data_IF_720539201033
#
_entry.id   IF_720539201033
#
_cell.length_a   1.000
_cell.length_b   1.000
_cell.length_c   1.000
_cell.angle_alpha   90.00
_cell.angle_beta   90.00
_cell.angle_gamma   90.00
#
_symmetry.space_group_name_H-M   'P 1'
#
loop_
_entity.id
_entity.type
_entity.pdbx_description
1 polymer ?
#
# COMPACT_ATOMS: atom_id res chain seq x y z
N UNK A 1 3.72 9.65 -6.30
CA UNK A 1 2.97 9.89 -7.04
C UNK A 1 1.72 9.96 -5.91
N UNK A 2 0.28 10.37 -6.14
CA UNK A 2 -0.68 9.85 -5.28
C UNK A 2 -2.05 10.11 -6.26
N UNK A 3 -2.76 9.14 -6.22
CA UNK A 3 -3.98 9.48 -6.40
C UNK A 3 -5.36 8.87 -5.50
N UNK A 4 -6.40 9.20 -6.05
CA UNK A 4 -7.76 8.93 -5.14
C UNK A 4 -8.80 8.75 -5.68
N UNK A 5 -9.65 8.13 -5.60
CA UNK A 5 -10.97 7.66 -6.32
C UNK A 5 -12.10 7.76 -5.15
N UNK A 6 -13.40 8.10 -5.43
CA UNK A 6 -14.53 8.01 -4.31
C UNK A 6 -15.52 6.93 -4.94
N UNK A 7 -15.44 6.28 -3.78
CA UNK A 7 -16.43 4.88 -3.93
C UNK A 7 -17.48 5.47 -3.31
N UNK A 8 -19.01 4.76 -4.04
CA UNK A 8 -20.55 5.15 -3.71
C UNK A 8 -20.65 4.68 -2.19
N UNK A 9 -20.10 3.94 -1.30
CA UNK A 9 -19.87 3.08 0.12
C UNK A 9 -19.42 3.85 1.30
N UNK A 10 -20.25 3.27 2.36
CA UNK A 10 -19.58 4.34 3.61
C UNK A 10 -18.42 3.55 3.66
N UNK A 11 -17.75 4.20 5.03
CA UNK A 11 -16.72 4.01 5.49
C UNK A 11 -16.59 2.92 5.95
N UNK A 12 -17.94 2.48 6.63
CA UNK A 12 -17.88 1.27 7.79
C UNK A 12 -17.44 -0.13 6.94
N UNK A 13 -17.79 -0.20 5.52
CA UNK A 13 -17.96 -0.94 4.66
C UNK A 13 -16.26 -0.71 3.83
N UNK A 14 -15.63 0.09 3.15
CA UNK A 14 -15.26 0.12 2.50
C UNK A 14 -13.50 0.23 2.58
N UNK A 15 -13.95 0.62 4.22
CA UNK A 15 -12.33 0.63 5.75
C UNK A 15 -12.32 -1.03 5.49
N UNK A 16 -12.87 -2.02 6.09
CA UNK A 16 -13.04 -3.35 6.17
C UNK A 16 -11.99 -4.55 4.78
N UNK A 17 -12.95 -3.71 3.51
CA UNK A 17 -12.66 -4.13 2.43
C UNK A 17 -11.21 -4.04 1.78
N UNK A 18 -11.22 -3.22 2.06
CA UNK A 18 -9.24 -2.32 1.35
C UNK A 18 -8.35 -2.52 2.50
N UNK A 19 -8.73 -3.27 4.13
CA UNK A 19 -7.24 -3.19 4.87
C UNK A 19 -7.32 -4.09 5.50
N UNK A 20 -8.19 -5.29 5.87
CA UNK A 20 -8.19 -6.55 6.76
C UNK A 20 -7.49 -7.61 5.79
N UNK A 21 -6.83 -8.59 6.21
CA UNK A 21 -6.15 -9.56 5.33
C UNK A 21 -6.46 -10.48 4.31
N UNK A 22 -7.73 -10.60 5.39
CA UNK A 22 -8.86 -11.72 4.73
C UNK A 22 -9.41 -11.27 2.86
N UNK A 23 -9.40 -10.27 2.62
CA UNK A 23 -9.76 -8.99 1.77
C UNK A 23 -8.48 -9.24 0.47
N UNK A 24 -6.95 -8.90 1.17
CA UNK A 24 -6.01 -8.76 0.29
C UNK A 24 -5.53 -9.36 -1.16
N UNK A 25 -6.55 -10.73 -1.17
CA UNK A 25 -6.13 -11.45 -1.98
C UNK A 25 -7.04 -10.76 -3.17
N UNK A 26 -8.41 -10.76 -2.90
CA UNK A 26 -9.39 -10.27 -4.26
C UNK A 26 -9.28 -9.04 -4.01
N UNK A 27 -8.50 -7.66 -3.37
CA UNK A 27 -7.93 -6.53 -3.93
C UNK A 27 -6.94 -6.72 -5.14
N UNK A 28 -5.47 -7.59 -4.97
CA UNK A 28 -4.68 -8.07 -5.47
C UNK A 28 -5.16 -8.79 -6.97
N UNK A 29 -5.86 -9.65 -7.18
CA UNK A 29 -6.95 -10.09 -8.16
C UNK A 29 -7.44 -8.92 -9.59
N UNK A 30 -7.76 -7.59 -8.60
CA UNK A 30 -7.96 -6.47 -9.40
C UNK A 30 -6.96 -6.19 -10.79
N UNK A 31 -5.73 -6.82 -10.36
CA UNK A 31 -4.87 -6.93 -11.18
C UNK A 31 -4.69 -8.26 -11.98
N UNK A 32 -4.97 -8.58 -13.38
CA UNK A 32 -4.90 -10.04 -13.61
C UNK A 32 -3.70 -10.21 -13.93
N UNK A 33 -2.52 -9.65 -13.81
CA UNK A 33 -0.84 -10.27 -14.02
C UNK A 33 -0.83 -11.05 -12.27
N UNK A 34 -1.69 -10.83 -11.49
CA UNK A 34 -1.14 -11.42 -10.29
C UNK A 34 -2.39 -12.68 -10.11
N UNK A 35 -1.35 -13.83 -9.85
CA UNK A 35 -2.17 -15.39 -10.37
C UNK A 35 -2.36 -15.64 -9.08
N UNK A 36 -1.15 -16.08 -8.61
CA UNK A 36 -1.19 -16.70 -7.06
C UNK A 36 -0.92 -15.59 -5.91
N UNK A 37 -1.52 -15.97 -4.34
CA UNK A 37 -1.26 -15.05 -3.64
C UNK A 37 -1.62 -16.14 -2.29
N UNK A 38 -0.62 -15.45 -1.00
CA UNK A 38 -0.66 -15.88 -0.38
C UNK A 38 -0.37 -15.10 1.10
N UNK A 39 -1.31 -15.30 2.16
CA UNK A 39 -0.45 -15.06 3.31
C UNK A 39 0.40 -15.43 4.00
N UNK A 40 1.65 -14.78 4.62
CA UNK A 40 2.29 -15.15 5.01
C UNK A 40 2.57 -14.90 6.58
N UNK A 41 3.13 -16.25 7.67
CA UNK A 41 3.20 -15.86 9.01
C UNK A 41 3.26 -14.24 9.48
N UNK A 42 1.79 -13.72 10.38
CA UNK A 42 1.85 -12.47 10.78
C UNK A 42 3.11 -12.29 11.75
N UNK A 43 3.16 -11.21 12.37
CA UNK A 43 3.91 -10.76 13.72
C UNK A 43 3.46 -9.25 14.21
N UNK A 44 3.90 -8.77 14.97
CA UNK A 44 3.06 -7.27 15.71
C UNK A 44 4.76 -6.53 15.48
N UNK A 45 4.37 -5.37 15.54
CA UNK A 45 5.03 -4.10 15.38
C UNK A 45 4.51 -3.12 16.69
N UNK A 46 5.36 -2.39 16.72
CA UNK A 46 5.03 -0.91 17.81
C UNK A 46 5.07 -0.37 17.16
N UNK A 47 3.70 1.03 17.20
CA UNK A 47 3.75 1.92 16.11
C UNK A 47 4.20 3.65 17.11
N UNK A 48 4.88 4.39 16.26
CA UNK A 48 5.19 5.83 16.98
C UNK A 48 4.23 6.25 18.26
N UNK A 49 4.33 7.06 18.42
CA UNK A 49 3.26 7.87 19.29
C UNK A 49 2.59 8.65 18.46
N UNK A 50 1.22 8.59 18.39
CA UNK A 50 0.13 9.21 17.65
C UNK A 50 0.42 8.26 15.94
N UNK A 51 0.47 6.94 16.23
CA UNK A 51 -0.04 6.19 15.26
C UNK A 51 0.96 6.57 13.85
N UNK A 52 0.70 6.28 12.51
CA UNK A 52 1.47 5.61 11.54
C UNK A 52 1.54 7.38 10.84
N UNK A 53 0.35 8.14 11.53
CA UNK A 53 0.25 9.65 10.54
C UNK A 53 1.24 10.75 10.42
N UNK A 54 2.24 10.56 11.90
CA UNK A 54 3.10 11.44 11.92
C UNK A 54 4.27 11.47 11.20
N UNK A 55 4.47 9.10 10.37
CA UNK A 55 5.65 9.47 9.70
C UNK A 55 5.34 9.67 8.41
N UNK A 56 3.98 10.24 7.97
CA UNK A 56 3.99 10.93 6.52
C UNK A 56 3.70 12.67 7.14
N UNK A 57 4.12 13.06 7.66
CA UNK A 57 4.10 14.37 8.33
C UNK A 57 5.15 15.44 6.94
N UNK A 58 4.91 16.38 6.70
CA UNK A 58 5.77 17.43 6.03
C UNK A 58 7.11 16.89 6.43
N UNK A 59 7.43 17.29 7.48
CA UNK A 59 8.76 16.95 8.38
C UNK A 59 9.61 15.80 8.23
N UNK A 60 8.99 14.48 7.50
CA UNK A 60 9.94 13.51 7.28
C UNK A 60 9.99 13.87 5.59
N UNK A 61 11.65 13.98 5.15
CA UNK A 61 11.61 13.83 3.88
C UNK A 61 11.04 12.75 2.87
N UNK A 62 10.61 13.41 2.17
CA UNK A 62 9.56 12.39 1.39
C UNK A 62 10.06 11.87 -0.17
N UNK A 63 11.35 11.28 0.57
CA UNK A 63 11.94 10.72 -0.53
C UNK A 63 11.78 9.00 0.32
N UNK A 64 11.80 8.27 -0.81
CA UNK A 64 11.71 6.62 -0.98
C UNK A 64 12.61 5.70 0.32
N UNK A 65 13.59 6.60 0.74
CA UNK A 65 14.64 5.93 1.50
C UNK A 65 14.50 6.81 3.24
N UNK A 66 13.91 7.56 2.99
CA UNK A 66 13.64 8.58 4.19
C UNK A 66 12.15 8.87 5.03
N UNK A 67 11.38 7.54 4.19
CA UNK A 67 10.13 7.05 4.68
C UNK A 67 10.18 5.69 5.87
N UNK A 68 9.51 5.77 6.72
CA UNK A 68 9.68 4.40 7.56
C UNK A 68 8.87 3.01 6.98
N UNK A 69 9.69 2.05 6.86
CA UNK A 69 9.27 0.63 6.46
C UNK A 69 8.60 -0.15 7.26
N UNK A 70 7.03 -0.85 7.37
CA UNK A 70 6.81 -1.58 8.05
C UNK A 70 7.51 -2.64 8.51
N UNK A 71 8.77 -3.24 7.59
CA UNK A 71 9.63 -4.35 8.34
C UNK A 71 10.73 -3.52 9.08
N UNK A 72 10.92 -2.30 9.41
CA UNK A 72 12.14 -1.52 10.44
C UNK A 72 11.65 -0.44 11.36
N UNK A 73 10.25 -0.51 11.38
CA UNK A 73 9.52 0.86 12.13
C UNK A 73 9.87 0.23 13.28
N UNK A 74 9.71 -1.11 13.97
CA UNK A 74 10.38 -1.19 15.83
C UNK A 74 11.96 -0.67 15.92
N UNK A 75 12.98 -0.77 14.34
CA UNK A 75 14.18 -0.38 14.72
C UNK A 75 14.32 1.20 14.83
N UNK A 76 13.51 1.57 14.42
CA UNK A 76 13.06 3.17 14.16
C UNK A 76 12.64 3.23 15.52
N UNK A 77 11.90 2.94 16.55
CA UNK A 77 11.50 3.62 17.66
C UNK A 77 12.76 3.14 18.71
N UNK A 78 13.49 2.34 18.93
CA UNK A 78 14.85 2.04 19.49
C UNK A 78 16.04 3.01 19.34
N UNK A 79 15.94 3.46 18.45
CA UNK A 79 16.92 4.78 18.08
C UNK A 79 17.00 5.98 18.55
N UNK A 80 15.98 6.18 18.45
CA UNK A 80 15.45 7.96 18.84
C UNK A 80 15.22 7.80 20.67
N UNK A 81 16.33 8.70 21.21
CA UNK A 81 16.23 8.80 22.23
C UNK A 81 14.74 9.62 23.24
N UNK A 82 14.26 9.00 23.74
CA UNK A 82 13.12 9.34 24.20
C UNK A 82 11.45 9.51 23.63
N UNK A 83 11.63 8.60 22.24
CA UNK A 83 10.41 8.56 21.49
C UNK A 83 9.47 7.29 22.30
N UNK A 84 8.89 8.17 22.96
CA UNK A 84 7.54 7.52 23.69
C UNK A 84 6.83 6.49 22.87
N UNK A 85 6.77 4.87 23.30
CA UNK A 85 6.36 3.88 22.36
C UNK A 85 4.26 4.19 22.01
N UNK A 86 4.04 4.00 21.11
CA UNK A 86 2.75 3.59 20.50
C UNK A 86 1.67 2.63 20.63
N UNK A 87 0.91 1.85 20.02
CA UNK A 87 0.05 0.59 19.93
C UNK A 87 0.82 -0.31 19.19
N UNK A 88 0.45 -1.21 19.69
CA UNK A 88 1.29 -2.71 19.18
C UNK A 88 -0.13 -3.10 18.13
N UNK A 89 0.54 -3.22 16.70
CA UNK A 89 -0.43 -3.80 15.71
C UNK A 89 0.06 -4.74 14.93
N UNK A 90 -0.92 -5.57 14.39
CA UNK A 90 -0.18 -6.54 13.73
C UNK A 90 0.38 -5.99 11.99
N UNK A 91 1.50 -6.70 11.91
CA UNK A 91 1.83 -6.79 10.51
C UNK A 91 1.68 -8.09 10.09
N UNK A 92 0.95 -7.92 8.27
CA UNK A 92 0.83 -8.96 7.92
C UNK A 92 1.54 -9.16 6.37
N UNK A 93 2.15 -10.24 6.51
CA UNK A 93 3.11 -10.26 5.50
C UNK A 93 2.49 -10.98 4.59
N UNK A 94 2.65 -10.70 3.33
CA UNK A 94 1.86 -11.61 2.36
C UNK A 94 2.83 -11.58 0.98
N UNK A 95 2.57 -12.58 0.18
CA UNK A 95 3.33 -12.98 -1.19
C UNK A 95 2.52 -12.95 -2.39
N UNK A 96 2.82 -12.47 -3.73
CA UNK A 96 2.13 -12.61 -4.97
C UNK A 96 3.07 -12.75 -6.30
N UNK A 97 2.67 -13.60 -6.99
CA UNK A 97 3.52 -13.65 -7.91
C UNK A 97 2.54 -13.78 -9.12
N UNK A 98 3.02 -14.16 -9.89
CA UNK A 98 2.61 -13.48 -11.79
C UNK A 98 2.78 -13.46 -12.76
N UNK A 99 2.76 -12.99 -13.94
CA UNK A 99 3.17 -12.31 -15.40
C UNK A 99 2.88 -11.53 -15.66
N UNK A 100 3.90 -10.37 -15.65
CA UNK A 100 4.19 -9.24 -16.54
C UNK A 100 4.60 -9.23 -18.24
N UNK A 101 3.62 -8.95 -19.28
CA UNK A 101 4.41 -8.63 -20.27
C UNK A 101 5.19 -7.77 -20.73
N UNK A 102 6.66 -8.39 -20.95
CA UNK A 102 7.30 -7.52 -21.79
C UNK A 102 7.63 -7.11 -23.22
N UNK A 103 8.02 -6.06 -23.75
CA UNK A 103 8.13 -6.29 -25.06
C UNK A 103 7.01 -5.89 -26.15
N UNK A 104 5.88 -5.62 -25.54
CA UNK A 104 4.51 -5.49 -26.04
C UNK A 104 3.86 -6.93 -26.38
N UNK A 105 4.30 -8.16 -25.25
CA UNK A 105 3.44 -8.67 -24.77
C UNK A 105 3.99 -9.99 -25.51
N UNK A 106 5.22 -9.80 -26.12
CA UNK A 106 6.05 -10.96 -26.85
C UNK A 106 6.76 -12.17 -25.69
N UNK A 107 7.30 -11.33 -24.60
CA UNK A 107 8.00 -11.88 -23.50
C UNK A 107 6.91 -11.74 -22.28
N UNK A 108 6.70 -12.94 -21.76
CA UNK A 108 6.09 -12.89 -20.36
C UNK A 108 7.18 -13.30 -19.23
N UNK A 109 7.50 -12.66 -18.32
CA UNK A 109 8.24 -12.91 -17.38
C UNK A 109 7.81 -13.11 -15.91
N UNK A 110 8.04 -14.05 -15.07
CA UNK A 110 7.87 -14.60 -13.88
C UNK A 110 7.73 -12.94 -13.13
N UNK A 111 6.92 -13.12 -12.23
CA UNK A 111 6.72 -11.86 -11.32
C UNK A 111 6.83 -12.18 -10.07
N UNK A 112 7.85 -11.70 -9.10
CA UNK A 112 7.21 -12.42 -7.66
C UNK A 112 7.39 -11.02 -6.70
N UNK A 113 6.61 -10.89 -6.26
CA UNK A 113 6.62 -9.84 -5.06
C UNK A 113 5.97 -10.16 -3.45
N UNK A 114 6.90 -9.77 -2.53
CA UNK A 114 6.87 -10.08 -1.23
C UNK A 114 6.83 -8.56 -0.58
N UNK A 115 5.78 -8.62 0.56
CA UNK A 115 5.59 -7.81 1.13
C UNK A 115 4.88 -7.80 2.83
N UNK A 116 4.54 -6.32 2.83
CA UNK A 116 4.40 -6.06 4.44
C UNK A 116 3.12 -5.31 4.58
N UNK A 117 1.61 -5.21 5.09
CA UNK A 117 1.03 -4.38 5.60
C UNK A 117 1.16 -3.83 7.08
N UNK A 118 0.48 -2.88 7.37
CA UNK A 118 -0.18 -2.40 8.62
C UNK A 118 -1.35 -1.61 8.53
N UNK A 119 -2.01 -1.99 9.34
CA UNK A 119 -3.27 -1.43 9.73
C UNK A 119 -3.23 -0.51 10.69
N UNK A 120 -3.66 0.79 10.92
CA UNK A 120 -3.85 1.87 11.90
C UNK A 120 -5.39 1.88 11.62
N UNK A 121 -6.16 1.66 12.95
CA UNK A 121 -7.83 1.96 12.73
C UNK A 121 -7.94 3.18 13.59
N UNK A 122 -7.44 4.00 14.04
CA UNK A 122 -7.53 4.88 14.71
C UNK A 122 -7.34 6.12 13.44
N UNK A 123 -6.42 5.97 12.72
CA UNK A 123 -6.16 7.26 11.42
C UNK A 123 -6.61 6.90 10.29
N UNK A 124 -7.57 5.38 10.19
CA UNK A 124 -7.94 4.65 8.92
C UNK A 124 -6.53 5.33 8.38
N UNK A 125 -5.35 4.58 8.43
CA UNK A 125 -4.24 4.35 7.50
C UNK A 125 -4.13 3.31 7.34
N UNK A 126 -3.25 2.90 6.12
CA UNK A 126 -3.01 1.51 5.92
C UNK A 126 -1.38 1.49 5.21
N UNK A 127 -0.54 1.31 5.63
CA UNK A 127 0.87 1.16 5.37
C UNK A 127 0.91 0.08 4.54
N UNK A 128 1.80 -0.32 3.89
CA UNK A 128 2.27 -1.38 2.71
C UNK A 128 4.00 -0.92 2.34
N UNK A 129 4.54 -2.29 2.31
CA UNK A 129 5.62 -1.92 1.72
C UNK A 129 5.65 -3.15 0.75
N UNK A 130 6.31 -3.34 -0.41
CA UNK A 130 6.39 -4.31 -1.48
C UNK A 130 7.68 -4.51 -2.10
N UNK A 131 8.25 -5.55 -2.57
CA UNK A 131 9.49 -5.06 -3.53
C UNK A 131 9.58 -6.29 -4.41
N UNK A 132 10.45 -6.18 -5.32
CA UNK A 132 10.46 -7.64 -6.09
C UNK A 132 12.47 -7.60 -6.11
N UNK A 133 12.38 -8.59 -5.58
CA UNK A 133 13.70 -8.85 -4.86
C UNK A 133 14.90 -8.82 -6.18
N UNK A 134 14.47 -9.45 -7.36
CA UNK A 134 15.10 -10.00 -8.63
C UNK A 134 15.64 -8.37 -9.71
N UNK A 135 14.63 -8.04 -9.32
CA UNK A 135 14.92 -6.22 -9.52
C UNK A 135 15.44 -5.36 -9.21
N UNK A 136 15.19 -5.61 -7.69
CA UNK A 136 15.89 -4.43 -6.48
C UNK A 136 14.74 -3.18 -6.78
N UNK A 137 13.45 -3.59 -7.23
CA UNK A 137 12.05 -2.43 -7.13
C UNK A 137 11.49 -2.86 -5.73
N UNK A 138 11.09 -1.66 -4.93
CA UNK A 138 10.85 -1.33 -4.14
C UNK A 138 9.93 -0.33 -4.36
N UNK A 139 8.51 -0.51 -3.49
CA UNK A 139 7.45 -0.16 -2.93
C UNK A 139 7.30 0.24 -1.39
N UNK A 140 6.95 1.81 -1.01
CA UNK A 140 6.08 1.77 0.07
C UNK A 140 4.66 2.50 -0.30
N UNK A 141 4.05 2.19 -0.24
CA UNK A 141 2.39 2.92 -0.14
C UNK A 141 1.51 3.00 0.87
N UNK A 142 0.93 4.55 0.86
CA UNK A 142 0.27 4.42 1.71
C UNK A 142 -1.21 4.79 1.59
N UNK A 143 -2.10 4.32 2.16
CA UNK A 143 -3.71 4.46 1.42
C UNK A 143 -4.11 5.11 3.11
N UNK A 144 -5.17 5.97 2.34
CA UNK A 144 -6.02 7.29 3.91
C UNK A 144 -7.02 7.27 3.10
N UNK A 145 -8.46 6.88 4.16
CA UNK A 145 -9.75 6.89 4.23
C UNK A 145 -10.52 8.37 4.63
N UNK A 146 -11.49 8.84 3.88
CA UNK A 146 -12.25 9.89 4.37
C UNK A 146 -13.52 9.99 3.73
N UNK A 147 -14.00 10.13 5.05
CA UNK A 147 -15.67 9.82 4.55
C UNK A 147 -15.89 11.69 3.93
N UNK A 148 -16.87 11.26 2.51
CA UNK A 148 -17.49 12.77 1.95
C UNK A 148 -19.16 11.98 1.68
N UNK A 149 -19.65 13.11 1.64
CA UNK A 149 -20.95 13.58 1.27
C UNK A 149 -21.21 13.62 -0.08
N UNK A 150 -22.02 12.31 -0.59
CA UNK A 150 -21.77 12.34 -2.35
C UNK A 150 -23.31 13.41 -3.03
N UNK A 151 -23.11 13.36 -3.82
CA UNK A 151 -24.52 14.20 -4.81
C UNK A 151 -25.76 13.99 -4.16
N UNK A 152 -26.92 14.05 -3.67
CA UNK A 152 -27.81 13.43 -3.04
C UNK A 152 -28.00 13.50 -1.40
N UNK A 153 -27.15 13.30 -0.84
CA UNK A 153 -26.69 13.67 0.55
C UNK A 153 -26.58 12.23 1.28
N UNK A 154 -25.67 11.47 -0.01
CA UNK A 154 -25.17 9.91 0.67
C UNK A 154 -23.87 9.71 0.77
N UNK A 155 -23.83 9.30 1.82
CA UNK A 155 -22.27 8.76 2.35
C UNK A 155 -21.55 7.98 1.23
N UNK A 156 -20.59 8.52 0.95
CA UNK A 156 -19.09 8.08 0.39
C UNK A 156 -17.96 7.63 1.28
N UNK A 157 -16.88 7.20 0.40
CA UNK A 157 -15.72 7.07 1.01
C UNK A 157 -14.57 7.48 0.02
N UNK A 158 -13.73 8.25 0.43
CA UNK A 158 -12.31 9.00 -0.17
C UNK A 158 -11.50 8.08 -0.05
N UNK A 159 -10.91 7.27 -0.53
CA UNK A 159 -9.75 6.45 -1.26
C UNK A 159 -8.41 7.02 -1.47
N UNK A 160 -7.45 7.95 -0.70
CA UNK A 160 -6.27 7.89 -1.36
C UNK A 160 -5.19 7.28 -1.10
N UNK A 161 -4.35 7.19 -2.13
CA UNK A 161 -2.58 6.56 -2.00
C UNK A 161 -2.12 7.20 -2.80
N UNK A 162 -1.05 7.40 -2.10
CA UNK A 162 0.54 7.57 -2.11
C UNK A 162 1.63 6.75 -2.08
N UNK A 163 2.20 6.34 -3.18
CA UNK A 163 2.88 5.59 -3.93
C UNK A 163 4.82 6.34 -3.89
N UNK A 164 5.96 5.80 -2.69
CA UNK A 164 6.85 6.04 -3.11
C UNK A 164 7.21 4.71 -4.12
N UNK A 165 8.83 4.86 -4.81
CA UNK A 165 9.36 3.47 -5.37
C UNK A 165 10.49 3.91 -5.32
N UNK A 166 11.62 2.98 -5.08
CA UNK A 166 13.00 3.26 -5.89
C UNK A 166 13.27 1.96 -6.73
N UNK A 167 14.17 2.15 -7.50
CA UNK A 167 14.22 1.44 -8.43
C UNK A 167 15.90 0.99 -9.06
N UNK A 168 16.41 0.07 -9.49
CA UNK A 168 17.94 0.60 -10.07
C UNK A 168 18.04 1.84 -11.40
N UNK A 169 18.49 2.49 -11.14
CA UNK A 169 18.63 4.29 -12.12
C UNK A 169 18.33 3.36 -13.53
N UNK A 170 18.35 2.40 -14.31
CA UNK A 170 18.15 1.92 -15.79
C UNK A 170 16.73 1.58 -15.62
N UNK A 171 16.05 1.57 -14.94
CA UNK A 171 14.38 1.26 -15.04
C UNK A 171 13.83 2.57 -14.09
N UNK A 172 14.53 3.50 -13.90
CA UNK A 172 13.64 4.60 -13.66
C UNK A 172 13.08 5.48 -14.40
N UNK A 173 13.52 5.48 -16.13
CA UNK A 173 12.84 6.38 -16.75
C UNK A 173 11.53 5.78 -16.92
N UNK A 174 11.26 4.10 -17.11
CA UNK A 174 10.50 3.18 -17.68
C UNK A 174 9.78 3.39 -16.62
N UNK A 175 9.67 3.16 -15.44
CA UNK A 175 8.80 3.15 -14.12
C UNK A 175 8.51 4.38 -13.88
N UNK A 176 9.29 5.60 -14.43
CA UNK A 176 8.30 6.60 -13.91
C UNK A 176 7.06 7.38 -14.67
N UNK A 177 7.10 6.53 -16.18
CA UNK A 177 6.15 6.73 -16.94
C UNK A 177 5.14 5.82 -16.74
N UNK A 178 5.21 4.70 -16.58
CA UNK A 178 4.14 3.59 -16.38
C UNK A 178 3.83 3.27 -15.09
N UNK A 179 4.04 3.34 -14.49
CA UNK A 179 3.90 2.94 -12.39
C UNK A 179 2.41 4.07 -12.67
N UNK A 180 2.75 5.35 -12.11
CA UNK A 180 1.72 6.15 -12.10
C UNK A 180 0.11 5.83 -12.91
N UNK A 181 0.57 5.17 -14.32
CA UNK A 181 -1.03 4.85 -15.05
C UNK A 181 -1.61 3.42 -14.14
N UNK A 182 -0.76 2.44 -14.30
CA UNK A 182 -1.01 0.88 -14.05
C UNK A 182 -1.59 1.33 -12.45
N UNK A 183 -1.16 2.23 -11.76
CA UNK A 183 -1.43 2.36 -10.23
C UNK A 183 -2.90 2.88 -9.94
N UNK A 184 -3.14 3.98 -10.79
CA UNK A 184 -4.67 4.88 -11.02
C UNK A 184 -5.60 3.86 -11.62
N UNK A 185 -4.91 3.07 -12.43
CA UNK A 185 -6.07 2.12 -13.18
C UNK A 185 -6.41 1.09 -11.96
N UNK A 186 -5.37 0.80 -11.54
CA UNK A 186 -5.97 -0.74 -10.39
C UNK A 186 -6.72 0.24 -9.31
N UNK A 187 -6.72 1.11 -9.14
CA UNK A 187 -7.46 2.12 -8.17
C UNK A 187 -9.27 2.15 -8.39
N UNK A 188 -8.86 2.86 -9.98
CA UNK A 188 -10.35 2.69 -10.53
C UNK A 188 -11.31 1.57 -10.67
N UNK A 189 -10.50 0.22 -10.41
CA UNK A 189 -11.11 -1.30 -10.15
C UNK A 189 -11.71 -1.24 -8.99
N UNK A 190 -11.38 -0.42 -7.88
CA UNK A 190 -12.38 -0.46 -6.54
C UNK A 190 -13.49 -1.49 -5.85
N UNK A 191 -14.33 -0.48 -7.05
CA UNK A 191 -15.77 -0.46 -6.98
C UNK A 191 -16.00 -1.37 -7.02
N UNK A 192 -15.69 -2.95 -7.66
CA UNK A 192 -16.03 -3.86 -7.78
C UNK A 192 -15.57 -4.63 -7.33
N UNK A 193 -15.05 -4.57 -6.08
CA UNK A 193 -15.34 -5.51 -4.89
C UNK A 193 -16.13 -5.26 -4.05
N UNK A 194 -17.24 -4.06 -4.15
CA UNK A 194 -18.73 -4.45 -3.84
C UNK A 194 -19.79 -4.38 -4.21
N UNK A 195 -19.67 -5.58 -5.82
CA UNK A 195 -20.71 -6.40 -6.80
C UNK A 195 -20.39 -7.57 -6.72
#
# INVERSE_FOLDING_TARGET
MSHSVTLPHPIAVVFPILSEPQHMESLQRLTPEAQQFSLLPTDQIRLPKGGLAPLFSPTHPKTAAGLPRPRTIDALLTEEPGAEAGEIVERVKFEFSGTVPLLFGLVKRPLAVAGAQVVEKNSRTVLFESGVEASGIRELKVRTFEEVILDGGKEGTKVKETVWGTCPFYLAPVLRIIAPGVHSEHMELYDKLFE
#
